data_IF_829186385931
#
_entry.id   IF_829186385931
#
_cell.length_a   1.000
_cell.length_b   1.000
_cell.length_c   1.000
_cell.angle_alpha   90.00
_cell.angle_beta   90.00
_cell.angle_gamma   90.00
#
_symmetry.space_group_name_H-M   'P 1'
#
loop_
_entity.id
_entity.type
_entity.pdbx_description
1 polymer ?
#
# COMPACT_ATOMS: atom_id res chain seq x y z
N UNK A 1 17.22 1.09 9.21
CA UNK A 1 17.03 -0.06 8.69
C UNK A 1 17.49 -0.11 7.88
N UNK A 2 19.27 -1.16 7.94
CA UNK A 2 19.82 -1.13 6.61
C UNK A 2 19.75 -1.80 5.36
N UNK A 3 18.83 -1.23 4.73
CA UNK A 3 17.85 -1.63 3.30
C UNK A 3 17.47 -3.15 3.99
N UNK A 4 16.49 -3.32 4.95
CA UNK A 4 15.29 -4.21 5.17
C UNK A 4 14.34 -3.83 5.99
N UNK A 5 13.29 -4.08 5.32
CA UNK A 5 11.69 -4.25 5.92
C UNK A 5 11.42 -4.78 7.29
N UNK A 6 10.87 -4.20 8.12
CA UNK A 6 11.12 -4.46 9.71
C UNK A 6 10.03 -5.87 10.11
N UNK A 7 9.59 -6.63 8.88
CA UNK A 7 9.04 -8.20 8.81
C UNK A 7 9.39 -9.07 7.87
N UNK A 8 11.29 -8.67 7.58
CA UNK A 8 11.31 -9.28 6.74
C UNK A 8 10.83 -10.00 5.71
N UNK A 9 10.18 -8.91 4.45
CA UNK A 9 9.84 -9.34 3.72
C UNK A 9 10.29 -8.34 2.13
N UNK A 10 9.95 -8.40 0.79
CA UNK A 10 10.37 -7.50 0.03
C UNK A 10 9.58 -5.84 0.36
N UNK A 11 10.22 -4.80 -0.31
CA UNK A 11 9.59 -4.17 0.03
C UNK A 11 9.97 -2.90 -1.32
N UNK A 12 8.71 -2.38 -2.12
CA UNK A 12 8.37 -1.99 -3.14
C UNK A 12 8.51 -0.50 -3.36
N UNK A 13 9.65 0.71 -3.21
CA UNK A 13 9.86 1.98 -2.65
C UNK A 13 9.17 3.19 -3.97
N UNK A 14 8.26 3.47 -4.00
CA UNK A 14 7.49 4.24 -5.36
C UNK A 14 8.80 5.44 -5.17
N UNK A 15 9.54 6.28 -5.70
CA UNK A 15 10.26 7.37 -6.11
C UNK A 15 10.46 7.66 -7.49
N UNK A 16 10.68 9.23 -7.74
CA UNK A 16 10.89 9.41 -9.19
C UNK A 16 12.15 9.02 -9.36
N UNK A 17 13.60 9.09 -8.14
CA UNK A 17 14.73 9.19 -8.32
C UNK A 17 15.60 8.09 -7.14
N UNK A 18 16.42 7.53 -8.08
CA UNK A 18 16.68 6.39 -7.72
C UNK A 18 17.79 7.21 -6.70
N UNK A 19 17.73 6.59 -5.49
CA UNK A 19 18.57 6.99 -3.95
C UNK A 19 20.02 6.64 -4.57
N UNK A 20 20.99 7.52 -3.97
CA UNK A 20 22.39 7.37 -4.18
C UNK A 20 23.17 5.87 -3.50
N UNK A 21 23.52 5.31 -3.85
CA UNK A 21 24.73 3.80 -3.78
C UNK A 21 23.29 3.02 -3.33
N UNK A 22 22.43 2.90 -4.49
CA UNK A 22 21.61 1.84 -4.95
C UNK A 22 21.28 1.31 -5.95
N UNK A 23 20.58 0.03 -6.89
CA UNK A 23 20.54 -1.11 -5.58
C UNK A 23 21.70 -1.63 -4.80
N UNK A 24 21.86 -1.87 -3.56
CA UNK A 24 22.71 -2.81 -2.73
C UNK A 24 22.57 -3.87 -2.87
N UNK A 25 23.89 -4.82 -2.69
CA UNK A 25 23.55 -6.03 -2.14
C UNK A 25 23.36 -6.41 -0.92
N UNK A 26 22.17 -7.33 -0.69
CA UNK A 26 21.39 -8.24 0.51
C UNK A 26 20.23 -7.72 1.02
N UNK A 27 19.76 -6.61 0.05
CA UNK A 27 18.61 -5.63 0.25
C UNK A 27 17.43 -6.90 -0.23
N UNK A 28 16.43 -6.27 0.25
CA UNK A 28 15.17 -6.25 0.39
C UNK A 28 14.12 -5.55 -0.12
N UNK A 29 14.59 -4.42 -0.46
CA UNK A 29 13.92 -3.15 -0.88
C UNK A 29 14.83 -2.97 -2.13
N UNK A 30 13.61 -2.77 -2.89
CA UNK A 30 13.31 -2.36 -4.56
C UNK A 30 12.81 -0.73 -4.56
N UNK A 31 13.71 0.14 -4.89
CA UNK A 31 12.92 0.96 -5.49
C UNK A 31 12.91 1.27 -7.42
N UNK A 32 11.41 1.18 -7.35
CA UNK A 32 10.67 1.56 -8.44
C UNK A 32 10.53 3.02 -9.21
N UNK A 33 11.10 3.86 -10.34
CA UNK A 33 10.66 4.55 -10.91
C UNK A 33 10.04 4.70 -11.86
N UNK A 34 9.53 3.63 -12.44
CA UNK A 34 7.92 3.19 -13.47
C UNK A 34 7.15 3.78 -13.34
N UNK A 35 6.40 4.44 -11.73
CA UNK A 35 5.37 4.92 -11.35
C UNK A 35 4.89 3.48 -10.20
N UNK A 36 3.31 3.68 -9.83
CA UNK A 36 3.09 3.38 -8.94
C UNK A 36 2.55 1.81 -9.14
N UNK A 37 2.17 1.80 -10.73
CA UNK A 37 1.49 0.87 -11.10
C UNK A 37 2.12 0.02 -11.18
N UNK A 38 3.49 0.11 -11.96
CA UNK A 38 4.54 -0.78 -12.03
C UNK A 38 5.12 -1.25 -10.48
N UNK A 39 5.13 -0.20 -9.24
CA UNK A 39 5.71 -0.78 -8.16
C UNK A 39 4.53 -2.36 -7.38
N UNK A 40 3.39 -1.77 -7.79
CA UNK A 40 2.13 -2.92 -7.02
C UNK A 40 2.73 -4.11 -8.00
N UNK A 41 2.64 -3.64 -9.28
CA UNK A 41 2.86 -5.74 -10.06
C UNK A 41 3.52 -5.89 -9.74
N UNK A 42 5.22 -5.58 -9.62
CA UNK A 42 6.44 -6.01 -9.07
C UNK A 42 6.19 -6.47 -7.41
N UNK A 43 5.50 -5.79 -6.98
CA UNK A 43 5.32 -6.32 -4.92
C UNK A 43 4.08 -8.13 -5.57
N UNK A 44 3.34 -7.66 -6.10
CA UNK A 44 2.03 -8.59 -6.31
C UNK A 44 3.05 -10.45 -7.00
N UNK A 45 4.09 -9.69 -8.06
CA UNK A 45 4.64 -10.68 -8.53
C UNK A 45 5.28 -11.49 -7.48
N UNK A 46 6.46 -10.50 -6.37
CA UNK A 46 6.85 -11.15 -5.29
C UNK A 46 6.52 -12.07 -4.36
N UNK A 47 4.54 -11.54 -3.66
CA UNK A 47 4.44 -12.05 -2.89
C UNK A 47 3.39 -13.21 -3.60
N UNK A 48 3.08 -13.73 -4.82
CA UNK A 48 2.39 -14.68 -5.18
C UNK A 48 0.99 -14.71 -4.46
N UNK A 49 0.48 -15.43 -4.09
CA UNK A 49 -0.94 -15.78 -2.95
C UNK A 49 -0.81 -15.04 -1.67
N UNK A 50 0.48 -14.31 -1.36
CA UNK A 50 0.15 -13.57 -0.04
C UNK A 50 -0.28 -11.98 -0.51
N UNK A 51 -0.60 -11.05 0.75
CA UNK A 51 -1.26 -10.12 0.62
C UNK A 51 -0.17 -9.04 0.38
N UNK A 52 -0.35 -8.00 -0.34
CA UNK A 52 0.98 -6.95 -0.57
C UNK A 52 0.22 -5.71 0.42
N UNK A 53 1.17 -5.37 1.43
CA UNK A 53 0.74 -4.49 2.16
C UNK A 53 1.13 -3.01 1.68
N UNK A 54 0.14 -1.90 1.95
CA UNK A 54 0.64 -0.22 1.18
C UNK A 54 1.43 0.30 2.36
N UNK A 55 1.91 0.68 2.00
CA UNK A 55 2.60 1.67 3.06
C UNK A 55 2.57 3.50 2.75
N UNK A 56 2.25 4.45 3.57
CA UNK A 56 2.10 5.57 3.38
C UNK A 56 0.48 6.45 2.93
N UNK A 57 0.38 7.55 3.39
CA UNK A 57 -0.90 8.34 3.05
C UNK A 57 -1.04 8.19 1.68
N UNK A 58 0.02 9.03 0.49
CA UNK A 58 -0.06 9.28 -0.50
C UNK A 58 -0.43 8.15 -1.51
N UNK A 59 0.96 7.11 -1.35
CA UNK A 59 0.65 5.93 -2.11
C UNK A 59 -0.62 5.13 -1.33
N UNK A 60 -1.09 5.24 -0.45
CA UNK A 60 -2.65 4.43 -0.33
C UNK A 60 -3.80 5.26 -0.82
N UNK A 61 -3.88 6.18 -0.91
CA UNK A 61 -4.54 7.28 -1.74
C UNK A 61 -4.48 7.22 -3.20
N UNK A 62 -2.91 7.24 -3.95
CA UNK A 62 -3.07 7.06 -5.57
C UNK A 62 -3.09 5.81 -5.63
N UNK A 63 -3.55 4.30 -4.93
CA UNK A 63 -3.70 3.41 -5.54
C UNK A 63 -5.34 3.22 -4.92
N UNK A 64 -5.90 3.96 -4.10
CA UNK A 64 -7.20 4.05 -3.60
C UNK A 64 -7.84 4.31 -5.34
N UNK A 65 -7.23 5.77 -5.62
CA UNK A 65 -7.96 6.38 -6.88
C UNK A 65 -8.06 5.45 -8.11
N UNK A 66 -6.82 5.04 -8.18
CA UNK A 66 -6.67 4.07 -9.14
C UNK A 66 -7.01 2.46 -9.35
N UNK A 67 -7.62 2.34 -7.91
CA UNK A 67 -8.74 0.93 -8.13
C UNK A 67 -7.57 -0.26 -7.85
N UNK A 68 -6.50 0.32 -7.41
CA UNK A 68 -5.65 -0.96 -7.31
C UNK A 68 -5.79 -1.94 -6.22
N UNK A 69 -6.74 -0.94 -5.04
CA UNK A 69 -7.16 -1.66 -3.84
C UNK A 69 -7.67 -2.71 -3.30
N UNK A 70 -7.71 -3.86 -2.94
CA UNK A 70 -8.58 -4.50 -2.80
C UNK A 70 -9.66 -4.71 -1.35
N UNK A 71 -9.13 -3.91 -0.23
CA UNK A 71 -9.18 -3.81 1.07
C UNK A 71 -8.43 -2.89 1.60
N UNK A 72 -9.35 -2.10 2.58
CA UNK A 72 -8.90 -1.17 3.32
C UNK A 72 -9.38 -1.68 5.02
N UNK A 73 -8.33 -1.48 5.69
CA UNK A 73 -8.61 -1.91 7.09
C UNK A 73 -7.91 -0.40 7.97
N UNK A 74 -9.21 -0.47 8.70
CA UNK A 74 -9.30 1.07 9.46
C UNK A 74 -9.11 0.40 10.98
N UNK A 75 -8.13 1.00 11.61
CA UNK A 75 -7.96 0.78 12.63
C UNK A 75 -8.25 2.22 13.91
N UNK A 76 -9.37 2.39 14.35
CA UNK A 76 -10.02 3.86 14.71
C UNK A 76 -9.35 3.98 16.29
N UNK A 77 -8.80 4.82 16.44
CA UNK A 77 -8.02 5.54 17.62
C UNK A 77 -9.15 6.19 18.22
N UNK A 78 -9.60 6.13 19.78
CA UNK A 78 -10.66 6.91 20.10
C UNK A 78 -9.86 8.43 20.33
N UNK A 79 -9.51 9.45 19.82
CA UNK A 79 -8.59 10.96 19.58
C UNK A 79 -9.07 11.50 18.83
N UNK A 80 -8.92 12.90 19.11
CA UNK A 80 -9.19 13.82 18.08
C UNK A 80 -8.08 14.64 18.02
N UNK A 81 -7.28 13.93 17.07
CA UNK A 81 -5.96 14.36 16.39
C UNK A 81 -5.49 16.34 16.39
N UNK A 82 -6.93 17.11 16.19
CA UNK A 82 -6.91 18.09 15.83
C UNK A 82 -6.47 18.72 14.59
N UNK A 83 -5.02 17.93 14.01
CA UNK A 83 -4.98 18.60 12.78
C UNK A 83 -3.68 17.30 12.77
N UNK A 84 -3.19 16.77 10.92
CA UNK A 84 -2.33 15.89 10.37
C UNK A 84 -2.41 15.42 9.20
N UNK A 85 -1.87 14.67 8.47
CA UNK A 85 -2.14 14.01 7.51
C UNK A 85 -3.53 13.45 7.42
N UNK A 86 -4.32 13.49 6.45
CA UNK A 86 -5.72 12.67 6.50
C UNK A 86 -5.97 11.91 5.12
N UNK A 87 -6.22 10.62 5.59
CA UNK A 87 -5.95 9.61 4.73
C UNK A 87 -7.14 10.12 3.37
N UNK A 88 -8.49 10.67 3.82
CA UNK A 88 -9.46 9.98 2.78
C UNK A 88 -9.95 11.64 2.45
N UNK A 89 -8.99 12.94 2.22
CA UNK A 89 -9.92 14.12 2.36
C UNK A 89 -10.02 14.27 0.68
N UNK A 90 -9.17 13.70 -0.46
CA UNK A 90 -9.24 13.69 -1.79
C UNK A 90 -9.69 12.78 -2.45
N UNK A 91 -10.35 11.61 -2.23
CA UNK A 91 -10.87 10.44 -2.88
C UNK A 91 -11.34 10.51 -4.47
N UNK A 92 -10.70 10.75 -5.50
CA UNK A 92 -10.78 10.84 -6.74
C UNK A 92 -12.44 10.24 -7.63
N UNK A 93 -12.21 9.16 -6.92
CA UNK A 93 -13.43 8.48 -7.22
C UNK A 93 -14.64 7.97 -6.34
N UNK A 94 -14.68 8.99 -5.39
CA UNK A 94 -15.86 9.24 -4.57
C UNK A 94 -17.43 9.22 -5.46
N UNK A 95 -18.73 8.78 -4.87
CA UNK A 95 -18.62 7.56 -3.96
C UNK A 95 -17.99 5.98 -3.66
N UNK A 96 -17.47 5.71 -2.66
CA UNK A 96 -17.32 4.62 -2.98
C UNK A 96 -17.90 3.38 -2.17
N UNK A 97 -18.71 2.35 -2.10
CA UNK A 97 -19.10 1.73 -1.16
C UNK A 97 -18.04 0.38 -0.96
N UNK A 98 -18.20 1.07 0.73
CA UNK A 98 -17.55 -0.44 1.39
C UNK A 98 -18.10 -0.92 1.85
N UNK A 99 -17.69 -2.82 1.78
CA UNK A 99 -18.72 -4.14 2.22
C UNK A 99 -18.01 -4.33 3.32
N UNK A 100 -18.58 -4.54 4.58
CA UNK A 100 -17.55 -4.92 5.66
C UNK A 100 -17.18 -6.21 5.92
N UNK A 101 -16.13 -6.60 5.70
CA UNK A 101 -15.64 -8.21 6.04
C UNK A 101 -15.53 -8.55 7.89
N UNK A 102 -16.42 -9.45 7.91
CA UNK A 102 -16.71 -10.22 9.58
C UNK A 102 -14.84 -10.42 9.44
N UNK A 103 -14.07 -10.19 10.89
CA UNK A 103 -13.06 -10.59 10.97
C UNK A 103 -12.20 -11.47 11.40
N UNK A 104 -13.64 -12.91 11.33
CA UNK A 104 -13.33 -13.94 11.29
C UNK A 104 -13.77 -14.78 9.72
N UNK A 105 -12.53 -14.69 8.77
CA UNK A 105 -12.49 -15.19 7.49
C UNK A 105 -13.94 -16.21 7.20
N UNK A 106 -14.92 -15.85 5.98
CA UNK A 106 -15.45 -16.33 5.02
C UNK A 106 -15.76 -15.17 3.98
N UNK A 107 -15.84 -15.70 2.59
CA UNK A 107 -16.16 -14.68 1.66
C UNK A 107 -17.34 -15.04 0.74
N UNK A 108 -18.11 -14.79 0.06
CA UNK A 108 -18.60 -14.63 -1.11
C UNK A 108 -20.02 -13.71 -1.66
N UNK A 109 -20.06 -12.34 -2.74
CA UNK A 109 -20.87 -12.95 -3.90
C UNK A 109 -20.29 -11.75 -4.82
N UNK A 110 -20.29 -12.21 -6.04
CA UNK A 110 -20.45 -11.67 -7.60
C UNK A 110 -21.91 -11.66 -7.23
N UNK A 111 -22.08 -10.14 -8.54
CA UNK A 111 -23.68 -10.54 -9.18
C UNK A 111 -23.19 -10.64 -10.59
#
# INVERSE_FOLDING_TARGET
>A
MGGQHPFGVPAYVVTHQMPEGWPRPDTAVHFVTDGLESAVAQAKAAAGDKIVGMHGPDTIRQCLDAGLLDEIRVDLVPLLLGSGIRMFDRVGNAPLTLATRPSSRVWVSRT
#
